data_IF_577927458877
#
_entry.id   IF_577927458877
#
_cell.length_a   1.000
_cell.length_b   1.000
_cell.length_c   1.000
_cell.angle_alpha   90.00
_cell.angle_beta   90.00
_cell.angle_gamma   90.00
#
_symmetry.space_group_name_H-M   'P 1'
#
loop_
_entity.id
_entity.type
_entity.pdbx_description
1 polymer ?
#
# COMPACT_ATOMS: atom_id res chain seq x y z
N UNK A 1 -3.43 -12.00 19.92
CA UNK A 1 -3.56 -11.03 18.32
C UNK A 1 -2.41 -11.65 17.73
N UNK A 2 -2.92 -11.92 16.27
CA UNK A 2 -2.02 -12.80 15.53
C UNK A 2 -0.27 -12.67 15.40
N UNK A 3 0.19 -13.63 14.87
CA UNK A 3 1.57 -13.65 14.75
C UNK A 3 2.15 -11.98 13.69
N UNK A 4 1.15 -12.55 12.37
CA UNK A 4 1.15 -11.12 11.54
C UNK A 4 0.43 -10.13 11.80
N UNK A 5 0.04 -9.82 12.91
CA UNK A 5 -0.52 -8.38 13.50
C UNK A 5 0.35 -7.69 14.05
N UNK A 6 1.10 -8.63 14.75
CA UNK A 6 2.11 -8.60 16.11
C UNK A 6 3.53 -7.78 15.18
N UNK A 7 3.98 -8.99 14.00
CA UNK A 7 5.08 -8.12 12.97
C UNK A 7 4.52 -7.39 12.06
N UNK A 8 3.25 -6.63 11.59
CA UNK A 8 3.15 -5.56 11.77
C UNK A 8 3.39 -4.48 12.35
N UNK A 9 2.45 -4.60 13.86
CA UNK A 9 3.35 -3.54 14.61
C UNK A 9 4.74 -3.04 15.11
N UNK A 10 5.22 -4.37 15.16
CA UNK A 10 6.68 -4.25 15.37
C UNK A 10 7.71 -3.71 14.23
N UNK A 11 7.32 -4.16 12.62
CA UNK A 11 7.96 -3.30 11.84
C UNK A 11 7.22 -2.06 12.05
N UNK A 12 6.12 -1.40 11.99
CA UNK A 12 5.78 0.20 12.06
C UNK A 12 6.23 0.91 12.96
N UNK A 13 6.68 0.54 13.99
CA UNK A 13 7.15 1.06 15.21
C UNK A 13 8.69 1.21 15.02
N UNK A 14 9.30 0.09 14.32
CA UNK A 14 10.84 -0.15 14.27
C UNK A 14 11.44 0.73 12.56
N UNK A 15 10.83 0.61 11.35
CA UNK A 15 10.78 0.65 10.28
C UNK A 15 10.36 1.80 9.37
N UNK A 16 10.62 3.03 9.81
CA UNK A 16 10.20 4.36 9.78
C UNK A 16 9.91 4.54 8.21
N UNK A 17 10.82 3.67 7.39
CA UNK A 17 10.54 4.00 5.66
C UNK A 17 9.83 3.21 5.21
N UNK A 18 9.59 2.07 5.64
CA UNK A 18 8.01 1.17 5.31
C UNK A 18 6.74 1.59 6.15
N UNK A 19 6.96 2.67 6.54
CA UNK A 19 5.67 3.34 7.34
C UNK A 19 5.09 3.85 5.80
N UNK A 20 3.53 4.32 6.13
CA UNK A 20 2.89 5.07 4.55
C UNK A 20 1.36 5.21 4.99
N UNK A 21 0.89 6.12 4.37
CA UNK A 21 -0.94 6.46 4.51
C UNK A 21 -1.17 5.90 2.92
N UNK A 22 -2.52 5.79 3.02
CA UNK A 22 -3.12 4.88 1.91
C UNK A 22 -4.52 6.22 1.57
N UNK A 23 -4.84 6.35 0.48
CA UNK A 23 -6.08 7.26 0.31
C UNK A 23 -6.81 6.52 -0.96
N UNK A 24 -7.99 6.22 -0.51
CA UNK A 24 -9.12 5.68 -1.36
C UNK A 24 -9.62 6.45 -1.35
N UNK A 25 -10.08 7.02 -2.69
CA UNK A 25 -11.23 8.23 -2.75
C UNK A 25 -10.97 9.20 -1.90
N UNK A 26 -11.77 9.67 -1.07
CA UNK A 26 -11.65 10.56 -0.02
C UNK A 26 -11.35 9.73 1.74
N UNK A 27 -11.13 8.90 1.31
CA UNK A 27 -10.73 7.99 2.99
C UNK A 27 -9.34 7.40 2.84
N UNK A 28 -8.74 8.40 3.81
CA UNK A 28 -7.48 8.37 4.39
C UNK A 28 -6.80 7.15 5.53
N UNK A 29 -6.04 6.15 5.09
CA UNK A 29 -5.62 4.93 5.92
C UNK A 29 -4.24 5.48 6.36
N UNK A 30 -4.83 5.93 8.16
CA UNK A 30 -2.71 6.66 8.15
C UNK A 30 -1.68 5.51 8.30
N UNK A 31 -2.12 4.09 8.76
CA UNK A 31 -1.62 3.65 9.94
C UNK A 31 -0.96 2.11 8.27
N UNK A 32 -0.36 2.24 7.58
CA UNK A 32 0.30 0.62 6.57
C UNK A 32 2.00 0.62 6.51
N UNK A 33 1.73 0.00 6.00
CA UNK A 33 3.45 -0.61 5.67
C UNK A 33 3.17 -1.06 4.16
N UNK A 34 4.51 -0.29 3.21
CA UNK A 34 4.51 -0.36 1.99
C UNK A 34 6.16 -1.27 2.07
N UNK A 35 6.23 -1.42 0.54
CA UNK A 35 7.49 -2.30 -0.07
C UNK A 35 7.08 -1.81 -1.29
N UNK A 36 8.63 -1.55 -2.37
CA UNK A 36 8.85 -1.77 -3.74
C UNK A 36 7.75 -0.31 -4.09
N UNK A 37 7.54 0.67 -3.58
CA UNK A 37 7.17 1.64 -3.75
C UNK A 37 7.84 2.61 -4.91
N UNK A 38 9.15 2.49 -4.87
CA UNK A 38 10.01 3.42 -5.39
C UNK A 38 9.93 2.55 -7.25
N UNK A 39 9.68 0.91 -7.46
CA UNK A 39 9.76 0.78 -8.54
C UNK A 39 8.75 0.89 -9.10
N UNK A 40 7.66 1.14 -8.24
CA UNK A 40 6.50 1.51 -8.74
C UNK A 40 6.41 3.10 -9.65
N UNK A 41 7.06 4.05 -9.05
CA UNK A 41 7.72 5.41 -10.16
C UNK A 41 7.99 5.22 -10.87
N UNK A 42 9.56 4.26 -11.13
CA UNK A 42 10.34 4.20 -12.14
C UNK A 42 9.79 3.29 -13.13
N UNK A 43 8.73 2.58 -13.15
CA UNK A 43 7.98 1.87 -14.60
C UNK A 43 7.05 2.76 -14.62
N UNK A 44 6.23 3.50 -14.00
CA UNK A 44 5.47 4.52 -14.93
C UNK A 44 5.91 4.84 -16.19
N UNK A 45 6.68 5.06 -17.02
CA UNK A 45 7.25 5.73 -17.44
C UNK A 45 7.51 4.62 -18.98
N UNK A 46 8.06 3.13 -18.61
CA UNK A 46 8.28 2.32 -19.38
C UNK A 46 7.47 1.39 -19.69
N UNK A 47 6.00 1.13 -18.90
CA UNK A 47 5.19 0.22 -19.63
C UNK A 47 5.00 -0.65 -18.47
N UNK A 48 6.42 -1.36 -18.43
CA UNK A 48 6.46 -2.53 -17.59
C UNK A 48 5.45 -3.15 -16.86
N UNK A 49 4.64 -3.89 -16.94
CA UNK A 49 3.64 -4.62 -16.65
C UNK A 49 4.08 -5.95 -15.41
N UNK A 50 3.46 -6.21 -14.34
CA UNK A 50 3.78 -7.84 -14.11
C UNK A 50 4.73 -8.22 -13.41
N UNK A 51 5.70 -7.34 -12.66
CA UNK A 51 6.50 -8.39 -12.22
C UNK A 51 7.35 -6.98 -11.22
N UNK A 52 6.46 -6.23 -10.66
CA UNK A 52 6.30 -5.19 -9.75
C UNK A 52 6.25 -6.02 -8.44
N UNK A 53 7.16 -5.91 -7.67
CA UNK A 53 6.94 -6.76 -5.91
C UNK A 53 6.27 -5.64 -5.00
N UNK A 54 5.67 -4.58 -5.65
CA UNK A 54 5.31 -3.84 -4.57
C UNK A 54 3.77 -3.75 -3.88
N UNK A 55 3.61 -4.00 -2.71
CA UNK A 55 2.52 -4.00 -1.78
C UNK A 55 2.15 -2.82 -0.23
N UNK A 56 1.35 -3.33 -0.30
CA UNK A 56 1.25 -2.48 1.08
C UNK A 56 0.23 -3.60 1.95
N UNK A 57 0.30 -3.03 3.23
CA UNK A 57 -0.37 -4.08 4.45
C UNK A 57 -0.58 -3.04 5.26
N UNK A 58 -1.99 -3.24 5.73
CA UNK A 58 -3.24 -2.54 7.15
C UNK A 58 -3.58 -3.31 7.28
N UNK A 59 -4.01 -3.20 8.59
CA UNK A 59 -4.71 -3.72 9.69
C UNK A 59 -6.19 -3.70 9.00
N UNK A 60 -6.61 -5.34 9.38
CA UNK A 60 -8.23 -5.74 8.92
C UNK A 60 -9.18 -4.29 8.96
N UNK A 61 -8.65 -4.01 10.42
CA UNK A 61 -9.72 -3.15 11.25
C UNK A 61 -9.54 -1.81 10.93
N UNK A 62 -8.68 -1.44 10.00
CA UNK A 62 -8.67 0.20 9.29
C UNK A 62 -9.26 -0.01 7.57
N UNK A 63 -9.05 -1.18 7.61
CA UNK A 63 -9.88 -1.15 5.89
C UNK A 63 -11.39 -0.79 5.76
N UNK A 64 -11.76 0.36 5.06
CA UNK A 64 -13.10 0.68 4.77
C UNK A 64 -13.87 -0.45 4.96
N UNK A 65 -15.24 -0.09 4.99
CA UNK A 65 -16.53 -0.91 5.16
C UNK A 65 -16.67 -1.42 4.01
N UNK A 66 -16.45 -0.80 2.82
CA UNK A 66 -16.33 -1.47 1.36
C UNK A 66 -15.00 -1.79 0.89
N UNK A 67 -14.97 -3.17 1.05
CA UNK A 67 -13.64 -3.76 1.08
C UNK A 67 -13.00 -3.30 -0.62
N UNK A 68 -11.64 -3.43 -0.12
CA UNK A 68 -10.50 -2.74 -1.43
C UNK A 68 -10.55 -3.90 -2.03
N UNK A 69 -11.17 -3.61 -3.33
CA UNK A 69 -11.56 -4.69 -4.48
C UNK A 69 -10.07 -4.91 -5.64
N UNK A 70 -9.92 -5.75 -6.00
CA UNK A 70 -9.15 -5.98 -7.40
C UNK A 70 -9.37 -5.05 -8.70
N UNK A 71 -8.41 -4.25 -8.64
CA UNK A 71 -9.02 -2.82 -10.05
C UNK A 71 -8.86 -2.12 -9.25
N UNK A 72 -9.36 -1.57 -7.91
CA UNK A 72 -9.46 -0.38 -7.69
C UNK A 72 -7.96 0.47 -7.46
N UNK A 73 -7.71 2.22 -7.96
CA UNK A 73 -6.99 2.83 -7.69
C UNK A 73 -7.04 3.57 -5.99
N UNK A 74 -5.85 2.95 -6.07
CA UNK A 74 -5.14 3.94 -5.13
C UNK A 74 -3.65 4.49 -4.67
N UNK A 75 -3.85 5.57 -3.63
CA UNK A 75 -2.50 6.47 -3.72
C UNK A 75 -1.78 6.19 -2.74
N UNK A 76 -0.56 6.56 -2.66
CA UNK A 76 0.09 5.82 -1.48
C UNK A 76 1.25 6.74 -1.08
N UNK A 77 1.58 7.37 0.30
CA UNK A 77 2.37 8.49 0.44
C UNK A 77 3.18 7.65 1.53
N UNK A 78 4.47 7.15 0.93
CA UNK A 78 5.46 6.32 2.07
C UNK A 78 5.85 8.07 2.80
N UNK A 79 6.43 7.41 4.10
CA UNK A 79 6.98 8.12 5.03
C UNK A 79 8.11 9.11 4.57
N UNK A 80 8.37 10.11 5.08
CA UNK A 80 9.42 11.17 4.59
C UNK A 80 9.23 11.78 3.36
N UNK A 81 8.28 11.53 2.32
CA UNK A 81 7.85 12.16 0.71
C UNK A 81 6.74 13.21 1.34
N UNK A 82 7.10 14.16 0.35
CA UNK A 82 6.30 15.94 0.23
C UNK A 82 4.66 15.11 0.28
N UNK A 83 3.30 15.80 1.08
CA UNK A 83 2.48 15.60 1.16
C UNK A 83 1.43 15.84 0.52
N UNK A 84 2.06 16.58 -0.60
CA UNK A 84 1.43 17.19 -1.87
C UNK A 84 1.86 16.70 -3.34
N UNK A 85 2.96 16.35 -3.47
CA UNK A 85 3.69 15.66 -4.57
C UNK A 85 4.13 14.32 -4.00
N UNK A 86 3.79 13.91 -3.06
CA UNK A 86 5.00 12.06 -2.88
C UNK A 86 4.10 11.25 -3.07
N UNK A 87 2.44 11.59 -3.63
CA UNK A 87 1.56 10.47 -3.65
C UNK A 87 1.93 9.74 -4.53
N UNK A 88 1.83 8.50 -4.62
CA UNK A 88 2.24 7.71 -5.66
C UNK A 88 0.33 6.72 -6.27
N UNK A 89 -0.05 6.83 -7.25
CA UNK A 89 -0.36 5.96 -7.73
C UNK A 89 -0.60 4.20 -8.02
N UNK A 90 -1.25 3.76 -7.69
CA UNK A 90 -1.20 2.09 -7.69
C UNK A 90 -2.31 1.66 -7.87
N UNK A 91 -2.87 0.44 -8.51
CA UNK A 91 -4.10 -0.48 -9.17
C UNK A 91 -3.84 -1.72 -8.32
N UNK A 92 -4.78 -1.75 -7.19
CA UNK A 92 -4.68 -2.92 -6.43
C UNK A 92 -4.80 -4.14 -7.83
N UNK A 93 -3.75 -5.21 -7.82
CA UNK A 93 -3.71 -6.72 -8.51
C UNK A 93 -4.42 -7.56 -7.67
N UNK A 94 -3.95 -7.88 -6.22
CA UNK A 94 -4.73 -8.51 -5.40
C UNK A 94 -4.86 -8.24 -4.41
N UNK A 95 -5.60 -8.50 -3.73
CA UNK A 95 -5.73 -8.56 -2.16
C UNK A 95 -5.86 -9.89 -1.17
N UNK A 96 -5.05 -10.34 -0.35
CA UNK A 96 -4.68 -11.45 0.48
C UNK A 96 -4.42 -11.09 1.72
N UNK A 97 -6.01 -11.26 2.57
CA UNK A 97 -6.10 -11.33 3.84
C UNK A 97 -5.44 -12.45 4.55
N UNK A 98 -4.59 -12.43 5.74
CA UNK A 98 -3.89 -12.83 6.28
C UNK A 98 -4.09 -12.45 8.33
N UNK A 99 -3.92 -13.27 9.10
CA UNK A 99 -3.84 -13.07 10.08
C UNK A 99 -4.58 -11.72 10.61
N UNK A 100 -5.12 -11.20 10.15
CA UNK A 100 -5.81 -9.57 10.98
C UNK A 100 -4.93 -8.40 10.03
N UNK A 101 -4.08 -9.06 9.01
CA UNK A 101 -3.98 -7.84 8.00
C UNK A 101 -4.59 -8.58 6.98
N UNK A 102 -4.62 -7.28 6.22
CA UNK A 102 -4.99 -7.12 4.73
C UNK A 102 -3.54 -6.22 3.38
N UNK A 103 -3.23 -7.72 2.73
CA UNK A 103 -2.25 -7.49 1.80
C UNK A 103 -2.80 -7.18 0.34
N UNK A 104 -2.09 -5.81 0.01
CA UNK A 104 -2.44 -5.64 -1.31
C UNK A 104 -1.32 -5.48 -2.40
N UNK A 105 -1.24 -6.30 -3.50
CA UNK A 105 -0.71 -6.21 -4.23
C UNK A 105 -0.68 -5.35 -5.59
N UNK A 106 0.31 -4.70 -5.72
CA UNK A 106 0.06 -3.51 -6.16
C UNK A 106 0.93 -3.23 -7.89
N UNK A 107 0.48 -2.60 -8.75
CA UNK A 107 0.28 -2.65 -9.99
C UNK A 107 0.70 -1.40 -10.22
N UNK A 108 1.48 -0.85 -11.34
CA UNK A 108 1.61 0.37 -11.89
C UNK A 108 0.57 0.96 -12.68
N UNK A 109 0.06 2.04 -12.40
CA UNK A 109 -1.08 2.63 -13.34
C UNK A 109 -0.31 3.84 -14.32
N UNK A 110 -0.41 3.35 -15.36
CA UNK A 110 -0.11 3.65 -16.86
C UNK A 110 -1.29 4.84 -17.52
N UNK A 111 -1.12 6.17 -17.81
CA UNK A 111 -1.94 6.87 -17.57
C UNK A 111 -1.74 7.86 -18.75
#
# INVERSE_FOLDING_TARGET
>A
MSFETKAFNSIYASITIARCQIRIGRTVIAKALCAGIGKLRENTDEGQLGSIDANVRLLATDEPDDEIKTGTVIEILQNGQDTKTGWVKARVGGRFPVGGLTRLALEAVNE
#
